data_IF_976559861810
#
_entry.id   IF_976559861810
#
_cell.length_a   1.000
_cell.length_b   1.000
_cell.length_c   1.000
_cell.angle_alpha   90.00
_cell.angle_beta   90.00
_cell.angle_gamma   90.00
#
_symmetry.space_group_name_H-M   'P 1'
#
loop_
_entity.id
_entity.type
_entity.pdbx_description
1 polymer ?
#
# COMPACT_ATOMS: atom_id res chain seq x y z
N UNK A 1 14.42 9.55 -36.93
CA UNK A 1 14.60 9.56 -38.16
C UNK A 1 13.71 8.62 -38.95
N UNK A 2 13.22 9.14 -40.18
CA UNK A 2 12.91 8.33 -41.56
C UNK A 2 12.08 7.43 -41.07
N UNK A 3 10.40 7.62 -41.21
CA UNK A 3 9.53 6.61 -41.90
C UNK A 3 10.33 6.38 -43.74
N UNK A 4 9.43 5.40 -44.31
CA UNK A 4 8.78 5.67 -45.24
C UNK A 4 7.39 4.77 -45.75
N UNK A 5 6.41 5.78 -45.88
CA UNK A 5 5.68 5.20 -46.94
C UNK A 5 5.90 5.30 -47.91
N UNK A 6 5.64 3.90 -48.54
CA UNK A 6 5.48 3.84 -50.27
C UNK A 6 4.58 2.42 -50.93
N UNK A 7 3.55 2.50 -51.65
CA UNK A 7 2.92 3.34 -52.43
C UNK A 7 2.01 2.11 -53.16
N UNK A 8 1.05 2.91 -53.84
CA UNK A 8 0.63 3.21 -54.57
C UNK A 8 0.33 2.27 -56.11
N UNK A 9 -1.03 2.17 -55.94
CA UNK A 9 -1.92 2.03 -57.77
C UNK A 9 -3.09 2.37 -57.68
N UNK A 10 -4.21 3.11 -58.07
CA UNK A 10 -3.70 3.37 -59.33
C UNK A 10 -4.87 2.33 -60.70
N UNK A 11 -5.76 3.24 -60.59
CA UNK A 11 -6.86 2.55 -62.04
C UNK A 11 -8.32 3.81 -61.65
N UNK A 12 -7.74 4.99 -62.80
CA UNK A 12 -8.59 5.10 -63.12
C UNK A 12 -8.82 5.31 -64.79
N UNK A 13 -10.40 4.79 -65.20
CA UNK A 13 -10.52 4.15 -66.09
C UNK A 13 -11.81 4.51 -66.69
N UNK A 14 -12.21 5.62 -67.24
CA UNK A 14 -13.47 5.98 -68.73
C UNK A 14 -14.80 5.18 -68.36
N UNK A 15 -15.59 6.16 -68.45
CA UNK A 15 -16.70 6.82 -68.92
C UNK A 15 -17.04 5.88 -70.28
N UNK A 16 -17.95 5.54 -70.50
CA UNK A 16 -19.18 5.04 -71.65
C UNK A 16 -20.54 4.47 -71.37
N UNK A 17 -21.58 5.17 -71.49
CA UNK A 17 -22.81 5.28 -71.01
C UNK A 17 -23.81 4.23 -72.14
N UNK A 18 -24.83 3.25 -71.82
CA UNK A 18 -25.52 2.49 -72.10
C UNK A 18 -26.77 2.80 -71.61
N UNK A 19 -27.27 3.77 -72.18
CA UNK A 19 -28.84 4.14 -72.43
C UNK A 19 -29.72 2.44 -72.85
N UNK A 20 -30.48 1.69 -71.70
CA UNK A 20 -31.49 1.51 -72.05
C UNK A 20 -32.83 2.09 -71.28
N UNK A 21 -33.29 2.47 -72.24
CA UNK A 21 -35.01 1.94 -71.58
C UNK A 21 -35.42 1.31 -72.09
N UNK A 22 -36.07 0.88 -70.75
CA UNK A 22 -36.89 -0.47 -70.83
C UNK A 22 -37.99 0.04 -69.60
N UNK A 23 -39.31 1.05 -70.46
CA UNK A 23 -40.71 0.79 -69.91
C UNK A 23 -40.95 -0.22 -69.12
N UNK A 24 -41.51 -1.22 -68.05
CA UNK A 24 -42.28 -2.24 -67.87
C UNK A 24 -42.60 -1.88 -65.93
N UNK A 25 -43.78 -2.30 -66.10
CA UNK A 25 -44.92 -2.25 -64.79
C UNK A 25 -44.45 -1.77 -63.43
N UNK A 26 -45.46 -0.40 -63.46
CA UNK A 26 -45.71 -0.01 -61.56
C UNK A 26 -45.77 -1.00 -60.55
N UNK A 27 -45.14 -1.67 -60.18
CA UNK A 27 -45.39 -2.57 -58.89
C UNK A 27 -45.13 -0.87 -57.72
N UNK A 28 -46.34 -0.45 -57.59
CA UNK A 28 -46.28 0.17 -56.29
C UNK A 28 -45.91 -0.56 -54.69
N UNK A 29 -44.87 -0.17 -54.07
CA UNK A 29 -44.06 -0.81 -53.18
C UNK A 29 -45.45 -1.22 -52.34
N UNK A 30 -45.54 -2.44 -51.71
CA UNK A 30 -46.37 -2.95 -50.52
C UNK A 30 -46.80 -1.41 -49.38
N UNK A 31 -48.25 -0.79 -48.90
CA UNK A 31 -47.75 0.19 -47.80
C UNK A 31 -47.14 -0.59 -46.68
N UNK A 32 -46.13 0.23 -46.34
CA UNK A 32 -45.73 0.27 -45.11
C UNK A 32 -46.49 0.22 -43.79
N UNK A 33 -46.72 -0.84 -43.11
CA UNK A 33 -47.08 -1.20 -41.84
C UNK A 33 -46.93 -0.37 -41.58
N UNK A 34 -47.88 0.60 -40.69
CA UNK A 34 -47.42 1.87 -39.81
C UNK A 34 -46.42 1.38 -38.59
N UNK A 35 -45.93 1.99 -38.80
CA UNK A 35 -44.36 2.28 -37.88
C UNK A 35 -44.70 2.05 -36.75
N UNK A 36 -44.93 1.37 -35.66
CA UNK A 36 -44.64 0.57 -34.52
C UNK A 36 -44.79 2.38 -34.06
N UNK A 37 -45.17 3.05 -32.93
CA UNK A 37 -45.06 4.06 -32.13
C UNK A 37 -43.43 3.96 -31.18
N UNK A 38 -42.47 4.71 -31.83
CA UNK A 38 -41.23 4.44 -31.06
C UNK A 38 -41.27 4.54 -29.60
N UNK A 39 -40.81 3.26 -28.67
CA UNK A 39 -40.93 3.27 -27.44
C UNK A 39 -40.74 4.63 -26.55
N UNK A 40 -41.63 5.48 -25.48
CA UNK A 40 -41.09 6.58 -24.78
C UNK A 40 -39.93 6.46 -24.50
N UNK A 41 -39.18 7.72 -24.47
CA UNK A 41 -37.79 7.71 -24.19
C UNK A 41 -37.33 7.36 -22.59
N UNK A 42 -36.22 6.80 -22.19
CA UNK A 42 -36.61 6.16 -21.13
C UNK A 42 -36.60 7.27 -19.60
N UNK A 43 -37.37 7.13 -18.87
CA UNK A 43 -37.51 7.60 -17.56
C UNK A 43 -35.98 8.07 -16.73
N UNK A 44 -36.24 9.03 -16.10
CA UNK A 44 -35.28 8.95 -15.12
C UNK A 44 -34.34 7.59 -14.11
N UNK A 45 -35.90 7.65 -14.27
CA UNK A 45 -35.64 5.90 -13.00
C UNK A 45 -35.30 4.64 -13.53
N UNK A 46 -35.91 5.06 -14.80
CA UNK A 46 -35.03 3.62 -15.79
C UNK A 46 -33.67 4.04 -15.96
N UNK A 47 -32.92 5.48 -16.31
CA UNK A 47 -31.61 5.78 -16.10
C UNK A 47 -30.89 5.18 -15.46
N UNK A 48 -31.61 5.59 -14.15
CA UNK A 48 -31.03 5.48 -12.70
C UNK A 48 -30.64 3.70 -12.41
N UNK A 49 -31.91 3.05 -12.41
CA UNK A 49 -31.72 1.79 -12.61
C UNK A 49 -30.58 0.93 -13.45
N UNK A 50 -31.01 1.74 -14.82
CA UNK A 50 -29.30 0.68 -15.35
C UNK A 50 -28.56 1.22 -15.27
N UNK A 51 -28.05 2.13 -14.27
CA UNK A 51 -26.92 2.14 -13.85
C UNK A 51 -26.07 3.68 -15.31
N UNK A 52 -26.52 3.95 -15.70
CA UNK A 52 -26.49 5.47 -16.18
C UNK A 52 -26.49 6.47 -15.72
N UNK A 53 -25.60 6.85 -14.42
CA UNK A 53 -25.92 7.68 -13.55
C UNK A 53 -25.51 9.23 -14.19
N UNK A 54 -25.07 9.34 -15.07
CA UNK A 54 -24.68 10.52 -15.71
C UNK A 54 -26.07 10.67 -16.16
N UNK A 55 -26.84 10.29 -16.94
CA UNK A 55 -27.70 10.47 -18.09
C UNK A 55 -28.91 10.83 -16.53
N UNK A 56 -29.27 10.09 -15.88
CA UNK A 56 -29.89 9.89 -14.95
C UNK A 56 -30.01 11.60 -13.75
N UNK A 57 -28.79 11.66 -13.61
CA UNK A 57 -28.87 13.11 -12.69
C UNK A 57 -29.22 13.82 -13.78
N UNK A 58 -28.62 14.13 -15.29
CA UNK A 58 -29.41 15.09 -16.12
C UNK A 58 -30.61 14.89 -16.04
N UNK A 59 -31.56 13.58 -16.32
CA UNK A 59 -32.87 13.51 -16.48
C UNK A 59 -33.74 14.19 -15.11
N UNK A 60 -33.30 13.97 -13.69
CA UNK A 60 -33.83 14.32 -12.58
C UNK A 60 -33.73 15.80 -12.23
N UNK A 61 -32.10 16.65 -13.30
CA UNK A 61 -32.03 17.98 -12.74
C UNK A 61 -33.71 18.64 -13.81
N UNK A 62 -33.91 17.84 -14.92
CA UNK A 62 -34.96 18.46 -15.63
C UNK A 62 -36.14 18.58 -15.08
N UNK A 63 -36.61 17.24 -14.44
CA UNK A 63 -37.57 17.26 -13.23
C UNK A 63 -37.66 17.80 -12.29
N UNK A 64 -36.78 18.54 -11.79
CA UNK A 64 -36.50 19.34 -10.96
C UNK A 64 -37.03 20.84 -11.09
N UNK A 65 -37.18 20.31 -12.44
CA UNK A 65 -37.76 22.52 -13.43
C UNK A 65 -38.90 22.45 -12.96
N UNK A 66 -39.65 20.88 -13.65
CA UNK A 66 -40.66 20.82 -14.86
C UNK A 66 -41.85 20.20 -13.55
N UNK A 67 -41.29 19.95 -12.40
CA UNK A 67 -42.35 19.46 -11.07
C UNK A 67 -43.10 20.33 -10.50
N UNK A 68 -44.47 19.35 -11.03
CA UNK A 68 -46.35 20.16 -10.73
C UNK A 68 -45.83 20.21 -8.96
N UNK A 69 -45.16 19.61 -8.19
CA UNK A 69 -45.55 20.26 -6.55
C UNK A 69 -44.12 19.86 -5.86
N UNK A 70 -43.84 20.78 -4.98
CA UNK A 70 -42.75 20.96 -4.14
C UNK A 70 -41.88 19.63 -3.61
N UNK A 71 -42.67 18.42 -3.51
CA UNK A 71 -42.29 17.54 -3.01
C UNK A 71 -41.89 16.27 -4.48
N UNK A 72 -42.20 16.88 -5.63
CA UNK A 72 -41.89 16.43 -6.76
C UNK A 72 -40.32 16.98 -6.99
N UNK A 73 -40.37 17.96 -6.58
CA UNK A 73 -39.04 18.66 -6.97
C UNK A 73 -37.73 18.30 -5.71
N UNK A 74 -38.34 17.62 -4.70
CA UNK A 74 -37.56 17.29 -3.87
C UNK A 74 -36.72 15.70 -3.89
N UNK A 75 -37.93 15.33 -4.64
CA UNK A 75 -37.78 13.68 -4.66
C UNK A 75 -36.85 13.70 -5.94
N UNK A 76 -37.07 14.52 -7.02
CA UNK A 76 -36.23 14.72 -7.90
C UNK A 76 -34.59 15.09 -7.35
N UNK A 77 -34.36 15.90 -6.50
CA UNK A 77 -33.51 16.22 -5.77
C UNK A 77 -33.34 15.35 -5.22
N UNK A 78 -33.81 14.52 -4.53
CA UNK A 78 -33.50 13.02 -3.91
C UNK A 78 -32.28 11.95 -4.59
N UNK A 79 -32.74 12.04 -6.13
CA UNK A 79 -32.54 10.82 -6.88
C UNK A 79 -31.34 11.29 -7.14
N UNK A 80 -31.80 12.85 -7.73
CA UNK A 80 -30.03 13.45 -8.39
C UNK A 80 -29.13 12.93 -7.48
N UNK A 81 -28.93 13.44 -6.03
CA UNK A 81 -28.25 12.98 -5.65
C UNK A 81 -27.58 11.43 -4.78
N UNK A 82 -28.71 10.97 -5.28
CA UNK A 82 -28.00 9.32 -5.34
C UNK A 82 -27.63 9.03 -6.79
N UNK A 83 -27.85 9.36 -7.84
CA UNK A 83 -27.30 9.72 -9.22
C UNK A 83 -25.74 9.87 -8.69
N UNK A 84 -24.99 10.95 -7.96
CA UNK A 84 -24.37 11.46 -7.70
C UNK A 84 -22.92 10.55 -6.88
N UNK A 85 -23.87 9.83 -6.09
CA UNK A 85 -23.60 8.55 -5.32
C UNK A 85 -22.79 7.60 -5.96
N UNK A 86 -23.55 7.15 -7.28
CA UNK A 86 -23.67 5.50 -8.23
C UNK A 86 -22.08 6.71 -8.71
N UNK A 87 -22.12 7.82 -9.20
CA UNK A 87 -20.71 8.22 -9.85
C UNK A 87 -19.77 7.96 -8.69
N UNK A 88 -19.60 8.15 -7.73
CA UNK A 88 -18.79 8.13 -6.79
C UNK A 88 -18.27 9.58 -6.16
N UNK A 89 -19.26 10.34 -6.59
CA UNK A 89 -19.16 11.98 -5.82
C UNK A 89 -20.02 11.79 -4.73
N UNK A 90 -19.29 11.25 -3.68
CA UNK A 90 -20.02 11.58 -2.45
C UNK A 90 -20.06 12.61 -1.62
N UNK A 91 -18.62 13.62 -1.68
CA UNK A 91 -18.52 15.01 -1.25
C UNK A 91 -20.17 16.12 -1.69
N UNK A 92 -20.28 16.23 -2.90
CA UNK A 92 -21.43 16.71 -3.74
C UNK A 92 -22.83 16.06 -3.21
N UNK A 93 -22.63 14.90 -3.53
CA UNK A 93 -24.56 14.48 -3.18
C UNK A 93 -24.66 14.47 -1.49
N UNK A 94 -23.82 14.36 -0.57
CA UNK A 94 -23.91 14.73 0.77
C UNK A 94 -24.26 16.02 1.21
N UNK A 95 -23.68 16.73 0.44
CA UNK A 95 -24.13 18.70 0.55
C UNK A 95 -25.50 18.57 -0.24
N UNK A 96 -25.58 18.34 -1.11
CA UNK A 96 -26.83 18.23 -1.77
C UNK A 96 -28.18 17.49 -0.85
N UNK A 97 -28.09 16.67 -0.36
CA UNK A 97 -28.70 15.85 0.63
C UNK A 97 -28.87 16.80 1.67
N UNK A 98 -27.81 17.28 2.67
CA UNK A 98 -28.18 18.22 3.91
C UNK A 98 -28.75 19.42 3.22
N UNK A 99 -28.63 19.95 1.88
CA UNK A 99 -29.42 21.51 1.63
C UNK A 99 -31.06 21.14 1.30
N UNK A 100 -31.58 19.44 1.30
CA UNK A 100 -32.51 19.11 1.13
C UNK A 100 -33.11 18.94 3.06
N UNK A 101 -32.93 18.32 3.04
CA UNK A 101 -32.57 18.23 4.36
C UNK A 101 -33.24 18.99 5.29
N UNK A 102 -32.68 20.32 5.20
CA UNK A 102 -32.87 21.81 5.59
C UNK A 102 -34.15 22.48 5.27
N UNK A 103 -34.91 21.91 3.89
CA UNK A 103 -36.00 22.20 4.04
C UNK A 103 -37.46 22.03 4.54
N UNK A 104 -38.15 22.97 4.88
CA UNK A 104 -39.49 22.76 6.18
C UNK A 104 -40.61 23.79 4.99
N UNK A 105 -41.78 22.94 5.07
CA UNK A 105 -42.05 21.83 6.08
C UNK A 105 -41.29 20.36 5.53
N UNK A 106 -41.15 19.45 6.51
CA UNK A 106 -40.24 18.33 6.08
C UNK A 106 -41.40 17.65 5.47
N UNK A 107 -41.07 17.21 4.47
CA UNK A 107 -41.78 15.90 3.49
C UNK A 107 -41.27 14.43 3.80
N UNK A 108 -41.15 13.26 2.98
CA UNK A 108 -40.81 12.36 2.69
C UNK A 108 -39.41 12.10 2.55
N UNK A 109 -39.20 13.02 1.42
CA UNK A 109 -37.76 13.04 0.92
C UNK A 109 -36.89 13.52 1.27
N UNK A 110 -36.77 14.71 1.82
CA UNK A 110 -36.42 15.60 2.88
C UNK A 110 -35.98 14.76 4.45
N UNK A 111 -36.78 14.01 4.85
CA UNK A 111 -36.46 13.27 5.96
C UNK A 111 -35.57 11.84 5.36
N UNK A 112 -35.88 11.47 4.28
CA UNK A 112 -35.10 10.08 3.61
C UNK A 112 -33.45 10.70 3.72
N UNK A 113 -33.32 12.12 2.93
CA UNK A 113 -32.30 13.02 2.67
C UNK A 113 -31.36 13.21 4.00
N UNK A 114 -32.02 13.51 5.31
CA UNK A 114 -31.41 13.53 6.43
C UNK A 114 -30.39 12.20 6.38
N UNK A 115 -31.31 10.88 6.66
CA UNK A 115 -30.83 10.28 7.10
C UNK A 115 -29.65 9.55 6.54
N UNK A 116 -29.86 9.39 5.14
CA UNK A 116 -29.08 9.06 4.05
C UNK A 116 -27.38 10.20 4.81
N UNK A 117 -27.86 11.50 4.50
CA UNK A 117 -26.76 12.16 4.88
C UNK A 117 -25.67 12.22 6.44
N UNK A 118 -26.66 12.21 7.34
CA UNK A 118 -26.24 11.16 8.49
C UNK A 118 -25.24 9.75 8.56
N UNK A 119 -26.18 8.68 7.36
CA UNK A 119 -25.14 8.02 7.73
C UNK A 119 -24.07 7.88 6.52
N UNK A 120 -24.02 8.85 5.44
CA UNK A 120 -22.65 9.14 4.66
C UNK A 120 -21.46 9.80 5.72
N UNK A 121 -22.02 10.79 6.78
CA UNK A 121 -21.32 11.46 7.46
C UNK A 121 -20.60 10.75 8.26
N UNK A 122 -21.14 9.84 8.84
CA UNK A 122 -20.57 8.43 9.99
C UNK A 122 -19.74 7.75 9.21
N UNK A 123 -19.74 6.93 7.90
CA UNK A 123 -19.32 6.18 6.76
C UNK A 123 -18.15 7.26 6.65
N UNK A 124 -18.19 8.55 6.70
CA UNK A 124 -16.52 9.36 6.49
C UNK A 124 -16.04 9.31 7.28
N UNK A 125 -16.11 9.08 8.62
CA UNK A 125 -15.34 9.54 9.59
C UNK A 125 -15.00 8.11 10.40
N UNK A 126 -15.65 6.98 10.10
CA UNK A 126 -15.24 5.59 10.30
C UNK A 126 -14.17 4.86 9.16
N UNK A 127 -14.11 5.59 7.51
CA UNK A 127 -13.19 5.39 7.09
C UNK A 127 -12.17 5.75 7.26
N UNK A 128 -11.61 7.72 7.83
CA UNK A 128 -11.17 7.75 8.29
C UNK A 128 -9.91 7.46 9.48
N UNK A 129 -10.96 7.06 10.86
CA UNK A 129 -10.53 5.97 11.75
C UNK A 129 -9.33 4.77 11.52
N UNK A 130 -10.53 4.17 10.52
CA UNK A 130 -9.94 2.92 10.17
C UNK A 130 -8.37 2.94 9.11
N UNK A 131 -8.45 3.80 8.53
CA UNK A 131 -7.51 4.65 7.76
C UNK A 131 -6.07 4.75 8.93
N UNK A 132 -6.37 5.79 9.70
CA UNK A 132 -5.30 6.06 10.81
C UNK A 132 -5.37 4.94 11.67
N UNK A 133 -5.99 4.39 12.51
CA UNK A 133 -5.97 2.83 12.56
C UNK A 133 -4.51 2.27 12.16
N UNK A 134 -5.33 1.85 11.08
CA UNK A 134 -3.80 1.43 9.61
C UNK A 134 -2.69 1.64 9.47
N UNK A 135 -2.66 2.75 9.87
CA UNK A 135 -1.42 3.98 9.82
C UNK A 135 -0.45 3.34 11.24
N UNK A 136 -1.19 3.53 12.27
CA UNK A 136 -0.68 3.14 13.67
C UNK A 136 -0.40 1.91 13.36
N UNK A 137 -1.01 1.04 13.18
CA UNK A 137 -0.96 -0.58 13.28
C UNK A 137 0.48 -0.75 12.43
N UNK A 138 0.67 -0.16 11.33
CA UNK A 138 1.88 -0.19 10.07
C UNK A 138 3.17 -0.10 10.95
N UNK A 139 3.44 1.62 11.48
CA UNK A 139 4.07 2.04 12.25
C UNK A 139 4.55 0.61 13.57
N UNK A 140 3.80 0.62 14.03
CA UNK A 140 3.82 -0.61 15.63
C UNK A 140 4.58 -1.77 14.72
N UNK A 141 3.97 -2.35 13.55
CA UNK A 141 4.94 -3.33 13.32
C UNK A 141 6.32 -3.25 12.94
N UNK A 142 6.65 -1.79 11.82
CA UNK A 142 7.76 -1.63 11.87
C UNK A 142 8.66 -1.45 13.05
N UNK A 143 8.04 -1.00 14.29
CA UNK A 143 8.88 -0.93 15.06
C UNK A 143 9.31 -1.97 16.52
N UNK A 144 8.20 -2.85 15.82
CA UNK A 144 8.27 -4.33 16.30
C UNK A 144 9.58 -5.01 15.77
N UNK A 145 9.85 -4.59 14.67
CA UNK A 145 10.78 -5.17 13.85
C UNK A 145 12.10 -4.81 14.06
N UNK A 146 12.03 -4.04 13.90
CA UNK A 146 13.46 -2.88 14.36
C UNK A 146 14.14 -3.64 16.11
N UNK A 147 12.95 -3.27 16.99
CA UNK A 147 13.37 -3.77 18.11
C UNK A 147 13.75 -5.80 17.82
N UNK A 148 12.98 -6.41 17.36
CA UNK A 148 13.35 -7.67 16.95
C UNK A 148 15.09 -7.81 16.50
N UNK A 149 14.97 -6.93 15.36
CA UNK A 149 16.72 -7.33 14.89
C UNK A 149 17.67 -6.69 15.81
N UNK A 150 17.42 -5.35 16.30
CA UNK A 150 18.16 -5.25 17.53
C UNK A 150 18.46 -5.67 18.61
N UNK A 151 17.37 -6.72 18.90
CA UNK A 151 17.39 -7.82 20.09
C UNK A 151 18.89 -8.69 19.78
N UNK A 152 18.50 -9.21 17.80
CA UNK A 152 19.20 -10.16 17.77
C UNK A 152 20.76 -9.74 17.61
N UNK A 153 20.84 -8.26 17.26
CA UNK A 153 22.05 -8.27 16.72
C UNK A 153 23.20 -7.93 19.17
N UNK A 154 21.86 -7.68 19.71
CA UNK A 154 22.54 -7.63 21.21
C UNK A 154 22.86 -9.19 21.61
N UNK A 155 22.08 -9.80 21.56
CA UNK A 155 22.29 -11.65 21.84
C UNK A 155 23.72 -11.57 21.23
N UNK A 156 23.77 -12.20 19.73
CA UNK A 156 25.38 -11.92 19.34
C UNK A 156 26.08 -11.30 20.05
N UNK A 157 26.23 -10.47 20.21
CA UNK A 157 27.51 -9.92 21.50
C UNK A 157 27.42 -9.94 22.50
N UNK A 158 26.50 -10.69 23.36
CA UNK A 158 26.67 -11.16 24.75
C UNK A 158 27.65 -12.52 24.20
N UNK A 159 27.00 -13.19 22.88
CA UNK A 159 28.02 -14.79 22.87
C UNK A 159 28.94 -14.23 22.67
N UNK A 160 29.20 -13.46 21.20
CA UNK A 160 30.85 -13.21 21.80
C UNK A 160 31.70 -12.84 22.73
N UNK A 161 31.31 -11.79 23.56
CA UNK A 161 32.22 -11.82 24.69
C UNK A 161 31.58 -12.90 25.37
N UNK A 162 31.23 -13.53 25.49
CA UNK A 162 31.12 -15.16 26.13
C UNK A 162 32.39 -15.48 25.81
N UNK A 163 32.59 -15.95 24.50
CA UNK A 163 33.42 -16.32 23.65
C UNK A 163 34.52 -16.02 24.04
N UNK A 164 35.08 -14.54 24.12
CA UNK A 164 36.72 -13.85 24.96
C UNK A 164 36.93 -14.19 26.03
N UNK A 165 35.69 -13.87 27.20
CA UNK A 165 35.61 -14.43 28.48
C UNK A 165 36.32 -16.04 28.96
N UNK A 166 35.47 -16.79 27.80
CA UNK A 166 36.28 -18.07 28.01
C UNK A 166 37.03 -18.40 27.84
N UNK A 167 37.69 -17.74 26.83
CA UNK A 167 39.26 -17.74 25.82
C UNK A 167 40.62 -17.32 26.98
N UNK A 168 39.99 -16.05 27.71
CA UNK A 168 41.05 -15.35 28.58
C UNK A 168 40.82 -16.11 29.72
N UNK A 169 40.06 -16.38 30.51
CA UNK A 169 40.10 -17.54 31.23
C UNK A 169 41.08 -18.79 30.95
N UNK A 170 40.75 -19.15 29.62
CA UNK A 170 41.79 -20.40 29.60
C UNK A 170 43.42 -20.27 29.65
N UNK A 171 43.55 -19.30 28.69
CA UNK A 171 45.10 -18.00 28.68
C UNK A 171 45.48 -17.64 30.40
N UNK A 172 44.10 -17.29 30.72
CA UNK A 172 44.79 -16.92 32.53
C UNK A 172 45.18 -18.28 32.94
N UNK A 173 44.87 -19.19 32.93
CA UNK A 173 45.05 -20.42 33.44
C UNK A 173 46.30 -21.26 33.13
N UNK A 174 46.56 -21.10 31.90
CA UNK A 174 47.80 -21.61 31.06
C UNK A 174 48.86 -20.37 31.72
N UNK A 175 48.74 -19.33 31.89
CA UNK A 175 49.83 -18.13 32.85
C UNK A 175 49.96 -18.61 33.84
N UNK A 176 49.07 -19.01 34.76
CA UNK A 176 49.41 -19.19 35.97
C UNK A 176 49.82 -20.91 36.40
N UNK A 177 49.76 -21.73 35.24
CA UNK A 177 50.34 -23.16 34.98
C UNK A 177 52.27 -22.62 34.96
N UNK A 178 52.55 -21.97 33.70
CA UNK A 178 53.74 -21.75 33.30
C UNK A 178 54.56 -21.12 34.30
N UNK A 179 53.72 -19.79 35.13
CA UNK A 179 53.93 -19.44 36.37
C UNK A 179 54.77 -20.33 37.85
N UNK A 180 53.87 -20.93 38.06
CA UNK A 180 54.39 -22.05 38.83
C UNK A 180 55.99 -22.69 38.48
N UNK A 181 55.35 -23.33 37.06
CA UNK A 181 56.85 -23.80 36.66
C UNK A 181 57.90 -23.21 36.12
N UNK A 182 57.97 -21.93 36.09
CA UNK A 182 58.74 -21.04 36.26
C UNK A 182 59.63 -21.01 37.77
N UNK A 183 58.67 -20.79 38.42
CA UNK A 183 58.92 -20.48 40.07
C UNK A 183 59.83 -22.20 40.31
N UNK A 184 59.20 -22.92 40.09
CA UNK A 184 59.73 -24.21 40.92
C UNK A 184 61.61 -23.98 40.04
N UNK A 185 61.29 -24.21 38.50
CA UNK A 185 62.92 -23.71 38.15
C UNK A 185 63.84 -22.72 38.39
N UNK A 186 63.23 -21.54 39.05
CA UNK A 186 64.05 -20.87 39.98
C UNK A 186 63.95 -21.41 41.35
N UNK A 187 63.61 -21.99 41.89
CA UNK A 187 63.61 -22.72 43.49
C UNK A 187 65.08 -23.93 42.93
N UNK A 188 64.97 -24.54 42.09
CA UNK A 188 66.39 -25.66 41.49
C UNK A 188 67.10 -24.59 41.68
N UNK A 189 67.11 -24.21 40.48
CA UNK A 189 68.20 -23.35 39.79
C UNK A 189 69.10 -22.52 41.40
N UNK A 190 68.29 -22.10 41.92
CA UNK A 190 68.89 -21.30 43.51
C UNK A 190 69.18 -22.33 44.50
N UNK A 191 68.58 -23.54 44.40
CA UNK A 191 69.59 -24.71 45.27
C UNK A 191 70.86 -25.38 44.69
N UNK A 192 70.79 -25.20 43.31
CA UNK A 192 71.88 -25.52 42.36
C UNK A 192 73.17 -24.63 42.55
N UNK A 193 72.53 -23.22 42.60
CA UNK A 193 73.85 -22.24 43.19
C UNK A 193 74.58 -22.28 44.16
N UNK A 194 73.64 -22.37 45.43
CA UNK A 194 74.06 -22.65 46.62
C UNK A 194 74.93 -23.85 47.06
N UNK A 195 74.82 -24.73 45.65
CA UNK A 195 75.52 -26.46 46.16
C UNK A 195 76.73 -25.67 45.24
N UNK A 196 76.75 -25.40 44.29
CA UNK A 196 77.81 -24.67 43.25
C UNK A 196 78.95 -23.95 44.73
N UNK A 197 78.07 -23.04 44.94
CA UNK A 197 79.01 -21.80 45.84
C UNK A 197 79.45 -22.55 47.56
N UNK A 198 79.27 -23.44 47.60
CA UNK A 198 79.80 -24.53 48.97
C UNK A 198 80.91 -25.74 48.29
N UNK A 199 80.63 -26.05 47.16
CA UNK A 199 81.73 -26.33 46.47
C UNK A 199 82.98 -25.61 46.08
N UNK A 200 82.95 -24.36 45.52
CA UNK A 200 83.71 -23.95 45.39
C UNK A 200 84.87 -23.56 46.85
N UNK A 201 83.53 -22.92 47.48
CA UNK A 201 84.55 -22.95 48.99
C UNK A 201 85.20 -23.78 49.62
N UNK A 202 84.66 -25.17 49.45
CA UNK A 202 85.25 -26.25 49.73
C UNK A 202 86.61 -26.22 49.02
N UNK A 203 87.14 -26.20 47.21
CA UNK A 203 87.71 -25.97 46.84
C UNK A 203 88.98 -25.00 47.55
N UNK A 204 88.30 -23.72 47.42
CA UNK A 204 89.34 -22.78 48.36
C UNK A 204 90.17 -23.13 49.63
N UNK A 205 89.30 -23.67 50.10
CA UNK A 205 89.47 -24.52 51.47
C UNK A 205 90.89 -24.99 50.97
N UNK A 206 90.87 -26.04 50.33
CA UNK A 206 92.06 -27.33 49.69
C UNK A 206 93.21 -26.31 49.19
N UNK A 207 92.51 -25.13 48.43
CA UNK A 207 94.01 -24.27 47.53
C UNK A 207 94.54 -23.63 48.76
N UNK A 208 94.05 -23.11 49.60
CA UNK A 208 94.96 -22.28 50.74
C UNK A 208 95.48 -23.74 51.77
N UNK A 209 95.04 -24.35 51.54
CA UNK A 209 96.06 -25.38 52.34
C UNK A 209 97.74 -26.05 51.50
N UNK A 210 97.30 -25.84 50.19
CA UNK A 210 98.21 -26.18 49.16
C UNK A 210 99.54 -25.22 48.98
N UNK A 211 99.04 -24.25 49.22
CA UNK A 211 100.01 -22.82 49.31
C UNK A 211 99.80 -21.95 50.23
N UNK A 212 100.75 -22.45 51.39
CA UNK A 212 100.24 -21.62 52.54
C UNK A 212 100.67 -20.30 52.54
#
# INVERSE_FOLDING_TARGET
MSSPLRGAAGASLLIVPLLFLSQGAGCAPPPQPPSAPAPPPPTADDLLAAGDYGRARAAYLREERTGPTPSDVARARFFRALARLGQRDAALAQEELRSLAALEPPDMWTRLARVLSDELARTTVLREELRDAGAELHLLRLRIQILEEALEESQQEVTQRQEEIDTLREDRLRLQAALRDAEERAADNARQVRELEEALDALKRIDMQRDP
#
